data_IF_232253805736
#
_entry.id   IF_232253805736
#
_cell.length_a   1.000
_cell.length_b   1.000
_cell.length_c   1.000
_cell.angle_alpha   90.00
_cell.angle_beta   90.00
_cell.angle_gamma   90.00
#
_symmetry.space_group_name_H-M   'P 1'
#
loop_
_entity.id
_entity.type
_entity.pdbx_description
1 polymer ?
#
# COMPACT_ATOMS: atom_id res chain seq x y z
N UNK A 1 22.51 -44.88 16.21
CA UNK A 1 22.85 -43.45 15.19
C UNK A 1 22.12 -42.74 15.62
N UNK A 2 21.48 -42.79 14.40
CA UNK A 2 20.90 -41.44 13.61
C UNK A 2 19.83 -40.43 14.67
N UNK A 3 18.99 -40.90 15.77
CA UNK A 3 17.94 -40.16 16.61
C UNK A 3 18.68 -39.21 17.08
N UNK A 4 19.57 -39.79 18.89
CA UNK A 4 19.83 -39.17 19.62
C UNK A 4 20.85 -37.45 18.98
N UNK A 5 21.60 -37.91 17.96
CA UNK A 5 22.44 -37.09 17.07
C UNK A 5 21.41 -36.05 16.56
N UNK A 6 20.27 -36.08 15.60
CA UNK A 6 19.10 -35.67 15.00
C UNK A 6 19.05 -34.07 16.11
N UNK A 7 18.73 -34.99 17.34
CA UNK A 7 17.96 -34.32 18.62
C UNK A 7 18.97 -33.18 19.14
N UNK A 8 20.43 -33.77 19.08
CA UNK A 8 21.63 -32.87 19.78
C UNK A 8 21.51 -31.53 18.74
N UNK A 9 21.67 -32.07 17.47
CA UNK A 9 21.96 -30.79 16.12
C UNK A 9 20.50 -29.66 16.18
N UNK A 10 19.54 -30.39 16.35
CA UNK A 10 18.61 -29.65 16.75
C UNK A 10 18.31 -28.42 17.61
N UNK A 11 19.06 -28.90 18.90
CA UNK A 11 18.85 -28.45 20.05
C UNK A 11 19.97 -27.59 20.12
N UNK A 12 21.01 -27.65 19.01
CA UNK A 12 21.92 -26.30 19.33
C UNK A 12 21.45 -25.74 18.16
N UNK A 13 21.18 -25.58 16.84
CA UNK A 13 20.07 -24.42 16.66
C UNK A 13 19.55 -23.72 17.15
N UNK A 14 18.56 -24.51 18.10
CA UNK A 14 17.05 -23.39 19.06
C UNK A 14 18.00 -22.62 19.79
N UNK A 15 19.21 -23.11 20.63
CA UNK A 15 20.30 -22.34 21.56
C UNK A 15 21.02 -20.77 20.36
N UNK A 16 21.28 -21.48 19.21
CA UNK A 16 21.64 -20.56 18.10
C UNK A 16 20.64 -19.22 18.07
N UNK A 17 19.43 -19.81 17.86
CA UNK A 17 18.52 -18.96 17.53
C UNK A 17 18.02 -18.02 18.72
N UNK A 18 17.48 -18.52 19.87
CA UNK A 18 17.41 -18.05 20.62
C UNK A 18 18.89 -16.54 21.45
N UNK A 19 19.82 -17.23 21.15
CA UNK A 19 20.91 -16.16 22.11
C UNK A 19 20.76 -15.17 21.11
N UNK A 20 21.42 -15.37 19.81
CA UNK A 20 20.81 -14.06 18.51
C UNK A 20 19.40 -12.99 18.80
N UNK A 21 18.46 -13.55 19.13
CA UNK A 21 17.36 -12.70 19.08
C UNK A 21 17.27 -11.89 20.00
N UNK A 22 18.07 -12.72 21.16
CA UNK A 22 17.76 -12.25 22.86
C UNK A 22 18.42 -10.69 22.66
N UNK A 23 19.59 -10.60 21.94
CA UNK A 23 20.74 -9.83 21.82
C UNK A 23 20.25 -7.66 21.26
N UNK A 24 19.49 -8.45 20.32
CA UNK A 24 18.47 -7.24 19.35
C UNK A 24 19.75 -6.41 18.88
N UNK A 25 20.71 -7.02 18.26
CA UNK A 25 21.92 -6.66 17.33
C UNK A 25 21.90 -7.60 16.51
N UNK A 26 22.01 -7.28 15.22
CA UNK A 26 22.36 -7.72 14.03
C UNK A 26 23.79 -8.73 13.82
N UNK A 27 24.67 -8.22 15.03
CA UNK A 27 26.11 -9.38 14.89
C UNK A 27 26.04 -10.38 14.92
N UNK A 28 24.48 -11.06 15.48
CA UNK A 28 24.03 -12.10 15.81
C UNK A 28 22.87 -13.13 14.71
N UNK A 29 22.78 -12.31 13.48
CA UNK A 29 21.70 -13.05 12.72
C UNK A 29 22.78 -14.17 11.92
N UNK A 30 22.03 -15.45 11.26
CA UNK A 30 20.51 -14.89 11.12
C UNK A 30 19.68 -15.48 12.55
N UNK A 31 20.02 -15.18 13.60
CA UNK A 31 19.66 -15.83 14.79
C UNK A 31 19.01 -15.36 15.97
N UNK A 32 18.50 -13.36 15.61
CA UNK A 32 18.93 -12.89 14.58
C UNK A 32 18.12 -11.54 15.20
N UNK A 33 18.70 -10.79 14.82
CA UNK A 33 17.85 -9.13 14.61
C UNK A 33 16.62 -8.85 14.09
N UNK A 34 16.15 -7.95 14.15
CA UNK A 34 14.50 -7.52 14.04
C UNK A 34 14.45 -6.58 13.47
N UNK A 35 15.67 -5.84 12.64
CA UNK A 35 16.03 -4.76 11.90
C UNK A 35 14.80 -4.54 10.88
N UNK A 36 14.22 -5.52 9.87
CA UNK A 36 13.29 -5.75 9.51
C UNK A 36 12.50 -4.83 9.07
N UNK A 37 11.53 -3.66 9.51
CA UNK A 37 10.99 -2.60 10.36
C UNK A 37 11.85 -1.48 10.78
N UNK A 38 12.45 -1.77 10.84
CA UNK A 38 13.40 -0.59 11.33
C UNK A 38 14.41 0.29 10.38
N UNK A 39 14.05 0.18 9.09
CA UNK A 39 14.80 1.04 7.72
C UNK A 39 14.30 2.67 8.16
N UNK A 40 15.38 3.02 8.55
CA UNK A 40 15.10 4.82 9.00
C UNK A 40 14.46 5.43 7.39
N UNK A 41 13.61 6.57 6.99
CA UNK A 41 13.28 6.94 6.26
C UNK A 41 14.07 8.25 6.14
N UNK A 42 14.08 8.42 4.75
CA UNK A 42 14.83 10.42 4.39
C UNK A 42 13.99 10.92 5.08
N UNK A 43 14.48 12.08 5.76
CA UNK A 43 13.52 13.08 6.51
C UNK A 43 13.49 14.02 5.71
N UNK A 44 14.57 14.01 4.82
CA UNK A 44 14.65 15.03 4.03
C UNK A 44 14.47 14.87 2.38
N UNK A 45 13.65 13.42 2.86
CA UNK A 45 13.14 12.86 1.15
C UNK A 45 11.63 13.11 0.85
N UNK A 46 11.32 12.24 -0.34
CA UNK A 46 9.40 12.56 -0.28
C UNK A 46 8.80 11.32 -0.36
N UNK A 47 8.01 11.49 0.03
CA UNK A 47 6.74 10.63 0.74
C UNK A 47 5.64 10.98 -0.41
N UNK A 48 4.62 9.71 -0.85
CA UNK A 48 3.74 9.65 -1.94
C UNK A 48 2.22 9.10 -1.66
N UNK A 49 1.29 9.91 -1.56
CA UNK A 49 0.11 9.66 -1.48
C UNK A 49 -0.42 9.19 -2.81
N UNK A 50 -0.88 7.81 -3.21
CA UNK A 50 -1.75 7.47 -4.27
C UNK A 50 -3.77 7.34 -3.91
N UNK A 51 -4.52 7.78 -5.11
CA UNK A 51 -5.65 7.93 -4.63
C UNK A 51 -6.65 7.78 -5.80
N UNK A 52 -7.91 7.88 -5.93
CA UNK A 52 -8.77 7.83 -6.73
C UNK A 52 -9.35 9.03 -6.49
N UNK A 53 -9.74 10.09 -7.59
CA UNK A 53 -11.18 11.22 -7.61
C UNK A 53 -12.04 10.37 -8.53
N UNK A 54 -13.28 10.86 -8.40
CA UNK A 54 -14.13 10.45 -9.88
C UNK A 54 -15.34 12.04 -10.08
N UNK A 55 -15.83 11.52 -11.18
CA UNK A 55 -16.71 12.65 -11.48
C UNK A 55 -18.01 11.78 -11.47
N UNK A 56 -19.03 12.20 -11.08
CA UNK A 56 -20.10 12.12 -10.96
C UNK A 56 -21.44 12.17 -11.25
N UNK A 57 -22.78 10.84 -11.81
CA UNK A 57 -23.74 11.35 -12.67
C UNK A 57 -24.40 12.82 -12.32
N UNK A 58 -24.55 12.80 -11.52
CA UNK A 58 -24.84 14.44 -10.88
C UNK A 58 -24.41 15.22 -11.20
N UNK A 59 -23.18 15.34 -11.91
CA UNK A 59 -22.13 16.54 -12.22
C UNK A 59 -21.28 17.19 -10.96
N UNK A 60 -20.79 16.14 -9.98
CA UNK A 60 -20.10 16.66 -9.06
C UNK A 60 -18.71 15.98 -9.53
N UNK A 61 -17.96 17.16 -9.63
CA UNK A 61 -16.00 16.69 -10.30
C UNK A 61 -15.45 16.53 -8.99
N UNK A 62 -14.61 15.94 -9.44
CA UNK A 62 -13.50 15.21 -8.83
C UNK A 62 -13.86 14.46 -7.08
N UNK A 63 -14.78 13.90 -6.71
CA UNK A 63 -14.96 13.25 -5.68
C UNK A 63 -14.69 12.06 -5.00
N UNK A 64 -13.71 12.36 -4.08
CA UNK A 64 -12.81 11.02 -3.20
C UNK A 64 -13.33 10.09 -3.62
N UNK A 65 -12.90 8.86 -4.23
CA UNK A 65 -13.25 7.27 -4.46
C UNK A 65 -13.53 6.77 -3.09
N UNK A 66 -13.91 6.07 -2.13
CA UNK A 66 -13.64 5.76 -0.50
C UNK A 66 -12.85 4.17 -1.16
N UNK A 67 -11.88 4.17 -1.04
CA UNK A 67 -10.96 2.61 -1.40
C UNK A 67 -10.35 1.72 0.14
N UNK A 68 -12.05 1.63 0.39
CA UNK A 68 -12.07 0.71 1.78
C UNK A 68 -13.28 -0.01 1.77
N UNK A 69 -13.12 -0.88 3.08
CA UNK A 69 -14.09 -2.12 2.83
C UNK A 69 -15.75 -1.62 2.59
N UNK A 70 -16.06 -0.58 3.45
CA UNK A 70 -17.36 -0.16 3.26
C UNK A 70 -17.67 0.85 2.15
N UNK A 71 -16.71 1.35 1.96
CA UNK A 71 -16.95 2.08 0.15
C UNK A 71 -16.99 1.00 -0.76
N UNK A 72 -15.70 0.73 -1.54
CA UNK A 72 -15.49 0.09 -2.96
C UNK A 72 -15.23 -1.52 -2.51
N UNK A 73 -15.02 -1.71 -1.22
CA UNK A 73 -14.63 -3.09 -0.99
C UNK A 73 -13.09 -3.40 -1.05
N UNK A 74 -12.30 -2.40 -1.75
CA UNK A 74 -11.15 -2.43 -2.59
C UNK A 74 -10.43 -1.63 -1.60
N UNK A 75 -9.43 -2.31 -0.90
CA UNK A 75 -8.44 -1.43 0.19
C UNK A 75 -7.28 -0.50 -0.92
N UNK A 76 -7.15 0.48 -0.30
CA UNK A 76 -6.04 1.16 -0.94
C UNK A 76 -4.54 0.44 -1.41
N UNK A 77 -3.87 -0.04 -0.32
CA UNK A 77 -2.99 -1.17 -0.21
C UNK A 77 -2.83 -1.88 -1.42
N UNK A 78 -4.11 -2.64 -2.05
CA UNK A 78 -4.16 -3.48 -2.81
C UNK A 78 -4.04 -2.93 -4.90
N UNK A 79 -4.65 -1.52 -4.77
CA UNK A 79 -4.53 -0.55 -5.58
C UNK A 79 -3.08 -0.07 -5.87
N UNK A 80 -2.42 0.49 -4.59
CA UNK A 80 -0.78 0.86 -4.28
C UNK A 80 0.23 -0.57 -4.65
N UNK A 81 -0.56 -1.70 -4.25
CA UNK A 81 0.72 -2.98 -4.44
C UNK A 81 0.41 -3.47 -6.43
N UNK A 82 -0.72 -3.14 -6.89
CA UNK A 82 -0.77 -2.94 -8.30
C UNK A 82 -0.42 -2.04 -9.03
N UNK A 83 -0.20 -0.44 -8.31
CA UNK A 83 -0.08 0.16 -9.27
C UNK A 83 0.75 0.49 -10.32
N UNK A 84 1.52 0.14 -11.17
CA UNK A 84 1.93 -0.17 -12.13
C UNK A 84 1.10 -0.48 -13.45
N UNK A 85 0.40 -1.81 -12.78
CA UNK A 85 -0.91 -2.46 -13.84
C UNK A 85 -2.07 -1.16 -14.21
N UNK A 86 -2.70 -0.56 -12.65
CA UNK A 86 -3.30 0.80 -12.95
C UNK A 86 -3.00 2.20 -14.06
N UNK A 87 -1.78 1.88 -13.96
CA UNK A 87 -0.85 3.13 -15.00
C UNK A 87 -0.68 2.72 -16.58
N UNK A 88 -0.14 1.85 -16.57
CA UNK A 88 -0.38 0.43 -18.10
C UNK A 88 -1.69 0.85 -18.75
N UNK A 89 -3.08 0.01 -17.48
CA UNK A 89 -4.16 -0.30 -17.99
C UNK A 89 -4.80 0.37 -16.79
N UNK A 90 -5.73 1.88 -17.22
CA UNK A 90 -6.66 2.26 -16.48
C UNK A 90 -7.57 1.87 -16.58
N UNK A 91 -7.86 0.92 -17.06
CA UNK A 91 -9.54 -0.01 -18.06
C UNK A 91 -9.65 -0.78 -16.23
N UNK A 92 -8.71 -1.04 -15.84
CA UNK A 92 -8.71 -1.94 -13.88
C UNK A 92 -9.27 -0.66 -13.25
N UNK A 93 -9.74 0.45 -13.42
CA UNK A 93 -10.50 1.20 -12.47
C UNK A 93 -12.00 0.84 -12.66
N UNK A 94 -12.38 0.37 -14.07
CA UNK A 94 -14.25 0.08 -14.22
C UNK A 94 -14.32 -0.96 -12.76
N UNK A 95 -13.55 -1.94 -12.58
CA UNK A 95 -13.90 -3.01 -11.50
C UNK A 95 -14.28 -1.90 -10.07
N UNK A 96 -13.78 -0.76 -9.75
CA UNK A 96 -13.72 0.14 -8.54
C UNK A 96 -14.90 0.36 -8.71
N UNK A 97 -15.25 1.03 -10.14
CA UNK A 97 -16.76 1.83 -9.79
C UNK A 97 -17.92 0.93 -9.62
N UNK A 98 -17.88 -0.36 -10.65
CA UNK A 98 -18.98 -1.48 -10.52
C UNK A 98 -19.20 -1.93 -8.95
N UNK A 99 -17.49 -2.11 -8.47
CA UNK A 99 -18.17 -2.62 -7.10
C UNK A 99 -18.52 -1.19 -6.27
N UNK A 100 -18.18 -0.01 -6.33
CA UNK A 100 -19.12 1.09 -5.51
C UNK A 100 -20.69 1.29 -6.26
N UNK A 101 -20.97 0.89 -7.13
CA UNK A 101 -22.49 0.31 -7.88
C UNK A 101 -23.05 -0.64 -7.16
N UNK A 102 -22.29 -1.84 -6.79
CA UNK A 102 -23.10 -2.96 -6.24
C UNK A 102 -23.35 -2.65 -4.66
N UNK A 103 -22.18 -2.26 -4.42
CA UNK A 103 -22.67 -1.83 -2.68
C UNK A 103 -23.78 -0.67 -2.66
N UNK A 104 -23.23 0.18 -3.23
CA UNK A 104 -24.28 1.59 -2.85
C UNK A 104 -25.62 2.10 -4.32
N UNK A 105 -26.28 0.73 -4.42
CA UNK A 105 -26.87 1.14 -5.74
C UNK A 105 -27.67 2.43 -5.36
N UNK A 106 -27.68 2.99 -4.35
CA UNK A 106 -29.02 3.87 -4.23
C UNK A 106 -28.11 5.26 -4.42
N UNK A 107 -26.64 5.35 -4.67
CA UNK A 107 -26.02 6.37 -4.58
C UNK A 107 -25.60 7.04 -6.09
N UNK A 108 -25.24 8.05 -5.88
CA UNK A 108 -24.46 8.71 -7.11
C UNK A 108 -23.42 8.24 -7.74
N UNK A 109 -23.58 7.93 -9.01
CA UNK A 109 -22.45 7.13 -9.79
C UNK A 109 -21.56 7.44 -10.42
N UNK A 110 -20.40 6.76 -10.28
CA UNK A 110 -18.98 7.19 -10.92
C UNK A 110 -19.10 7.05 -12.83
N UNK A 111 -18.46 8.21 -13.48
CA UNK A 111 -18.80 8.78 -14.67
C UNK A 111 -17.03 8.39 -15.45
N UNK A 112 -16.87 9.14 -14.52
CA UNK A 112 -15.29 8.99 -15.10
C UNK A 112 -14.03 9.17 -13.81
N UNK A 113 -13.08 8.77 -13.85
CA UNK A 113 -12.29 7.81 -12.46
C UNK A 113 -10.82 8.74 -12.93
N UNK A 114 -10.25 9.07 -11.85
CA UNK A 114 -8.59 9.44 -11.63
C UNK A 114 -7.91 9.19 -11.00
N UNK A 115 -7.02 8.25 -11.82
CA UNK A 115 -5.74 8.23 -10.56
C UNK A 115 -4.60 8.94 -10.39
N UNK A 116 -4.36 9.42 -9.30
CA UNK A 116 -3.87 10.77 -8.67
C UNK A 116 -2.73 9.93 -7.82
N UNK A 117 -1.43 10.99 -7.65
CA UNK A 117 -0.87 10.90 -6.57
C UNK A 117 -0.40 12.57 -6.47
N UNK A 118 -0.27 12.80 -4.89
CA UNK A 118 0.41 13.56 -3.90
C UNK A 118 1.87 13.55 -3.98
N UNK A 119 2.89 14.18 -4.32
CA UNK A 119 4.15 14.06 -3.86
C UNK A 119 4.35 15.46 -2.86
N UNK A 120 4.85 14.70 -1.30
CA UNK A 120 4.89 15.83 -0.30
C UNK A 120 6.73 15.70 -0.10
N UNK A 121 7.14 17.15 -0.12
CA UNK A 121 8.87 17.05 0.06
C UNK A 121 8.28 17.09 1.83
N UNK A 122 9.71 16.41 2.12
CA UNK A 122 9.87 16.04 3.86
C UNK A 122 11.35 17.48 4.26
N UNK A 123 11.03 17.75 4.99
CA UNK A 123 12.18 18.74 6.04
C UNK A 123 12.43 18.01 7.27
N UNK A 124 13.45 17.52 8.00
CA UNK A 124 13.43 17.11 9.38
C UNK A 124 12.32 16.39 9.59
N UNK A 125 11.58 15.13 8.81
CA UNK A 125 10.85 14.38 8.72
C UNK A 125 8.93 15.06 8.43
N UNK A 126 9.08 16.51 8.77
CA UNK A 126 8.05 17.03 8.19
C UNK A 126 7.61 17.47 6.74
N UNK A 127 6.47 17.51 6.82
CA UNK A 127 6.02 18.08 5.81
C UNK A 127 6.35 19.55 5.03
N UNK A 128 6.85 19.66 4.13
CA UNK A 128 7.06 21.24 3.70
C UNK A 128 6.26 21.59 2.28
N UNK A 129 5.53 22.99 2.20
CA UNK A 129 5.01 23.46 1.09
C UNK A 129 3.47 22.44 1.05
N UNK A 130 3.07 23.06 -0.77
CA UNK A 130 2.41 22.13 -1.21
C UNK A 130 2.69 21.03 -1.84
N UNK A 131 1.78 19.97 -2.07
CA UNK A 131 2.36 18.27 -2.82
C UNK A 131 2.10 19.04 -4.29
N UNK A 132 3.07 18.48 -5.31
CA UNK A 132 3.30 18.06 -6.03
C UNK A 132 2.08 17.04 -6.65
N UNK A 133 1.01 17.58 -7.15
CA UNK A 133 0.31 16.60 -7.83
C UNK A 133 0.02 16.29 -9.10
N UNK A 134 0.02 14.90 -9.45
CA UNK A 134 0.18 14.22 -10.49
C UNK A 134 -1.13 13.40 -11.17
N UNK A 135 -1.39 13.40 -12.18
CA UNK A 135 -2.20 12.67 -12.74
C UNK A 135 -1.59 11.58 -13.43
N UNK A 136 -1.96 10.23 -12.93
CA UNK A 136 -1.15 8.84 -13.50
C UNK A 136 -2.08 8.09 -14.66
N UNK A 137 -3.00 8.42 -14.67
CA UNK A 137 -3.89 7.65 -15.09
C UNK A 137 -5.58 8.07 -15.47
N UNK A 138 -6.08 7.70 -16.02
CA UNK A 138 -7.90 8.21 -16.10
C UNK A 138 -8.31 6.95 -17.00
N UNK A 139 -10.02 6.84 -16.54
CA UNK A 139 -10.85 5.74 -16.89
C UNK A 139 -12.13 6.65 -16.68
N UNK A 140 -12.81 6.16 -17.95
CA UNK A 140 -14.28 6.92 -18.63
C UNK A 140 -14.90 5.63 -18.37
N UNK A 141 -15.59 5.55 -17.13
CA UNK A 141 -16.58 4.43 -16.73
C UNK A 141 -17.99 3.55 -17.85
N UNK A 142 -17.49 2.76 -18.30
CA UNK A 142 -18.30 1.84 -19.25
C UNK A 142 -19.84 1.66 -18.03
N UNK A 143 -20.93 1.46 -18.62
CA UNK A 143 -21.97 0.98 -18.37
C UNK A 143 -22.75 -0.30 -18.77
#
# INVERSE_FOLDING_TARGET
>A
MGMAWRLAVAALGLVALLHGTLRDSDDFFPFGSMAQYATGHDLNGQTRSTYILADTESGQEKVRVPLNATGTGIGRAEVEGQLGRFIEDPSLMQVIADAYRAIHPERDQYTHMYLMRDIYQLENGYVVGEPERVKLGEWKVVR
#
